data_IF_618504095521
#
_entry.id   IF_618504095521
#
_cell.length_a   1.000
_cell.length_b   1.000
_cell.length_c   1.000
_cell.angle_alpha   90.00
_cell.angle_beta   90.00
_cell.angle_gamma   90.00
#
_symmetry.space_group_name_H-M   'P 1'
#
loop_
_entity.id
_entity.type
_entity.pdbx_description
1 polymer ?
#
# COMPACT_ATOMS: atom_id res chain seq x y z
N UNK A 1 1.13 11.90 35.80
CA UNK A 1 0.84 12.40 34.63
C UNK A 1 -0.34 12.28 33.61
N UNK A 2 -0.86 13.10 33.16
CA UNK A 2 -2.16 12.88 32.14
C UNK A 2 -1.14 12.28 30.68
N UNK A 3 -1.66 11.31 30.02
CA UNK A 3 -1.21 10.25 29.31
C UNK A 3 -2.08 10.59 28.07
N UNK A 4 -1.72 11.30 26.58
CA UNK A 4 -2.83 11.58 25.75
C UNK A 4 -2.37 11.26 24.25
N UNK A 5 -2.61 10.09 23.88
CA UNK A 5 -2.54 9.38 23.06
C UNK A 5 -3.06 8.92 21.49
N UNK A 6 -2.64 9.20 20.16
CA UNK A 6 -3.57 8.68 18.81
C UNK A 6 -2.91 6.91 18.25
N UNK A 7 -3.66 6.28 18.35
CA UNK A 7 -3.24 4.79 17.44
C UNK A 7 -3.90 5.32 16.32
N UNK A 8 -2.90 4.81 15.34
CA UNK A 8 -3.58 4.65 14.03
C UNK A 8 -2.89 3.64 13.11
N UNK A 9 -3.18 3.40 11.72
CA UNK A 9 -2.51 2.65 11.13
C UNK A 9 -3.76 1.62 9.86
N UNK A 10 -3.34 0.91 8.93
CA UNK A 10 -4.19 0.13 8.15
C UNK A 10 -5.37 -0.22 8.41
N UNK A 11 -7.04 -0.17 8.05
CA UNK A 11 -7.96 -0.90 8.15
C UNK A 11 -7.62 -2.34 8.38
N UNK A 12 -8.50 -2.98 9.67
CA UNK A 12 -8.37 -4.70 9.65
C UNK A 12 -6.89 -4.96 10.58
N UNK A 13 -5.62 -3.87 10.56
CA UNK A 13 -4.47 -4.03 11.09
C UNK A 13 -4.43 -4.71 12.86
N UNK A 14 -5.66 -4.52 13.54
CA UNK A 14 -5.98 -4.96 14.86
C UNK A 14 -5.86 -3.89 15.86
N UNK A 15 -6.40 -2.43 15.73
CA UNK A 15 -6.29 -1.32 16.39
C UNK A 15 -7.60 -1.50 17.68
N UNK A 16 -8.40 -2.13 16.95
CA UNK A 16 -9.60 -2.41 18.03
C UNK A 16 -8.85 -3.32 19.20
N UNK A 17 -8.25 -4.52 18.70
CA UNK A 17 -7.53 -5.48 19.55
C UNK A 17 -6.68 -4.97 20.51
N UNK A 18 -6.03 -4.23 20.10
CA UNK A 18 -5.01 -3.30 21.05
C UNK A 18 -5.57 -2.09 21.83
N UNK A 19 -6.54 -1.68 21.72
CA UNK A 19 -7.37 -1.29 22.49
C UNK A 19 -7.97 -2.09 23.76
N UNK A 20 -8.27 -3.47 23.36
CA UNK A 20 -8.63 -4.40 24.56
C UNK A 20 -7.67 -4.92 25.63
N UNK A 21 -6.24 -5.14 24.29
CA UNK A 21 -5.47 -5.52 25.21
C UNK A 21 -4.64 -4.40 26.35
N UNK A 22 -5.01 -3.21 25.63
CA UNK A 22 -4.69 -2.20 27.31
C UNK A 22 -5.91 -1.62 27.83
N UNK A 23 -7.02 -2.02 27.76
CA UNK A 23 -7.74 -2.04 28.51
C UNK A 23 -7.52 -3.45 29.58
N UNK A 24 -7.54 -4.16 29.22
CA UNK A 24 -6.98 -5.46 29.97
C UNK A 24 -6.02 -5.38 31.09
N UNK A 25 -4.92 -4.54 30.40
CA UNK A 25 -4.05 -4.32 31.21
C UNK A 25 -4.06 -3.42 32.18
N UNK A 26 -5.35 -2.57 32.31
CA UNK A 26 -5.33 -1.14 33.18
C UNK A 26 -6.38 -2.01 33.98
N UNK A 27 -7.50 -2.97 33.95
CA UNK A 27 -8.06 -3.77 34.78
C UNK A 27 -7.02 -4.67 35.65
N UNK A 28 -5.87 -5.25 34.89
CA UNK A 28 -5.26 -6.03 35.98
C UNK A 28 -5.10 -5.12 36.90
N UNK A 29 -4.76 -3.93 36.55
CA UNK A 29 -3.67 -2.88 37.59
C UNK A 29 -4.91 -2.01 38.42
N UNK A 30 -6.37 -2.56 38.23
CA UNK A 30 -7.09 -1.74 39.07
C UNK A 30 -7.23 -0.48 39.04
N UNK A 31 -6.79 0.19 37.66
CA UNK A 31 -7.61 1.32 37.02
C UNK A 31 -8.29 1.65 36.89
N UNK A 32 -9.41 2.69 36.76
CA UNK A 32 -10.51 3.13 36.19
C UNK A 32 -10.55 3.19 34.31
N UNK A 33 -11.17 2.80 34.22
CA UNK A 33 -11.10 2.56 32.65
C UNK A 33 -12.92 2.97 32.26
N UNK A 34 -12.67 3.95 30.95
CA UNK A 34 -14.08 4.22 30.32
C UNK A 34 -13.83 3.57 29.17
N UNK A 35 -14.50 2.67 28.13
CA UNK A 35 -14.00 2.66 27.15
C UNK A 35 -15.36 2.94 26.45
N UNK A 36 -15.51 3.55 25.09
CA UNK A 36 -15.90 3.88 24.05
C UNK A 36 -16.21 3.02 22.99
N UNK A 37 -16.91 2.39 22.69
CA UNK A 37 -17.53 1.41 21.72
C UNK A 37 -18.53 2.09 20.97
N UNK A 38 -18.46 1.28 19.24
CA UNK A 38 -19.76 1.35 18.98
C UNK A 38 -20.89 0.72 19.26
N UNK A 39 -20.90 -0.32 20.34
CA UNK A 39 -21.73 -1.56 20.82
C UNK A 39 -21.97 -0.32 22.19
N UNK A 40 -21.83 0.59 22.67
CA UNK A 40 -21.95 1.23 24.01
C UNK A 40 -21.01 1.50 24.82
N UNK A 41 -20.97 2.54 26.02
CA UNK A 41 -19.72 3.03 26.90
C UNK A 41 -20.15 1.79 27.62
N UNK A 42 -19.03 1.31 28.35
CA UNK A 42 -18.26 0.34 29.53
C UNK A 42 -17.36 1.16 30.22
N UNK A 43 -17.69 1.17 31.90
CA UNK A 43 -17.12 1.89 32.67
C UNK A 43 -16.74 0.57 33.39
N UNK A 44 -15.37 0.68 34.45
CA UNK A 44 -14.38 -0.52 34.85
C UNK A 44 -14.34 0.62 35.97
N UNK A 45 -14.72 0.58 36.85
CA UNK A 45 -13.89 1.24 38.81
C UNK A 45 -13.01 1.25 39.12
N UNK A 46 -12.12 -0.27 38.95
CA UNK A 46 -11.22 -0.60 39.88
C UNK A 46 -12.21 -2.43 40.08
N UNK A 47 -13.27 -2.28 40.22
CA UNK A 47 -13.83 -3.57 41.02
C UNK A 47 -14.70 -4.26 39.69
N UNK A 48 -15.38 -3.44 39.14
CA UNK A 48 -16.77 -3.94 38.56
C UNK A 48 -16.90 -3.40 37.50
N UNK A 49 -16.95 -3.91 36.23
CA UNK A 49 -17.74 -3.66 34.79
C UNK A 49 -19.18 -3.52 34.89
N UNK A 50 -19.70 -1.97 34.33
CA UNK A 50 -20.39 -1.48 33.97
C UNK A 50 -21.00 -1.22 32.78
N UNK A 51 -21.79 -1.19 32.56
CA UNK A 51 -22.46 -0.42 30.80
C UNK A 51 -23.05 1.05 31.38
N UNK A 52 -22.92 1.71 30.83
CA UNK A 52 -23.24 2.91 30.93
C UNK A 52 -23.81 3.57 30.03
N UNK A 53 -25.30 4.32 29.86
CA UNK A 53 -26.34 5.01 29.29
C UNK A 53 -25.94 6.39 29.30
N UNK A 54 -25.51 7.22 30.50
CA UNK A 54 -25.20 8.46 30.36
C UNK A 54 -23.93 8.94 31.14
N UNK A 55 -22.93 9.30 30.57
CA UNK A 55 -21.92 9.88 31.43
C UNK A 55 -21.98 11.33 32.52
N UNK A 56 -21.16 11.10 33.37
CA UNK A 56 -20.92 11.92 34.23
C UNK A 56 -20.81 13.58 33.70
N UNK A 57 -21.91 14.85 34.23
CA UNK A 57 -21.00 16.48 33.98
C UNK A 57 -19.62 15.80 33.84
N UNK A 58 -19.39 17.19 32.93
CA UNK A 58 -17.73 17.19 32.22
C UNK A 58 -16.52 17.61 33.68
N UNK A 59 -17.69 18.49 34.70
CA UNK A 59 -17.22 19.50 35.69
C UNK A 59 -16.96 18.41 36.56
N UNK A 60 -17.00 17.17 36.86
CA UNK A 60 -17.42 16.44 38.08
C UNK A 60 -15.79 15.77 38.30
N UNK A 61 -15.34 16.67 38.84
CA UNK A 61 -13.90 16.12 39.27
C UNK A 61 -13.26 15.07 39.87
N UNK A 62 -14.49 14.43 40.46
CA UNK A 62 -14.46 13.05 41.60
C UNK A 62 -14.53 11.91 40.43
N UNK A 63 -15.62 12.04 39.17
CA UNK A 63 -15.31 11.16 38.24
C UNK A 63 -14.08 11.53 37.45
N UNK A 64 -14.19 12.73 36.62
CA UNK A 64 -12.96 12.48 35.69
C UNK A 64 -11.92 13.44 36.31
N UNK A 65 -11.02 12.43 36.32
CA UNK A 65 -9.52 12.26 37.46
C UNK A 65 -8.41 12.07 36.55
N UNK A 66 -7.11 12.04 37.07
CA UNK A 66 -5.56 11.71 36.65
C UNK A 66 -5.38 10.07 36.20
N UNK A 67 -6.95 9.12 37.54
CA UNK A 67 -6.35 7.82 37.42
C UNK A 67 -7.57 7.02 36.44
N UNK A 68 -8.21 7.99 36.00
CA UNK A 68 -9.33 7.37 34.80
C UNK A 68 -8.64 7.38 33.52
N UNK A 69 -8.88 6.14 32.64
CA UNK A 69 -8.67 5.94 31.58
C UNK A 69 -9.26 5.89 30.38
N UNK A 70 -10.02 6.91 29.57
CA UNK A 70 -10.48 7.07 28.90
C UNK A 70 -10.34 6.01 26.96
N UNK A 71 -10.52 5.13 26.73
CA UNK A 71 -9.96 4.58 25.50
C UNK A 71 -11.16 4.40 24.56
N UNK A 72 -11.04 5.09 23.58
CA UNK A 72 -12.55 5.46 22.04
C UNK A 72 -11.59 4.32 21.36
N UNK A 73 -12.43 3.06 20.89
CA UNK A 73 -12.52 2.57 19.69
C UNK A 73 -13.39 3.03 18.53
N UNK A 74 -12.78 3.26 17.22
CA UNK A 74 -13.38 3.52 16.21
C UNK A 74 -14.59 4.76 16.01
N UNK A 75 -14.64 5.35 16.91
CA UNK A 75 -15.69 6.98 17.29
C UNK A 75 -14.39 8.16 16.66
N UNK A 76 -15.44 9.24 16.26
CA UNK A 76 -15.24 10.15 15.70
C UNK A 76 -14.51 11.02 17.05
N UNK A 77 -13.64 11.17 17.43
CA UNK A 77 -12.96 12.08 18.73
C UNK A 77 -14.26 12.97 18.70
N UNK A 78 -14.30 13.60 17.60
CA UNK A 78 -15.06 15.43 17.30
C UNK A 78 -16.62 14.85 18.11
N UNK A 79 -17.21 13.80 17.69
CA UNK A 79 -18.78 13.40 18.04
C UNK A 79 -18.71 13.02 19.59
N UNK A 80 -17.16 13.08 20.36
CA UNK A 80 -17.42 12.69 21.83
C UNK A 80 -17.01 14.08 22.49
N UNK A 81 -18.11 14.97 22.02
CA UNK A 81 -18.16 16.54 22.55
C UNK A 81 -18.34 16.89 24.25
N UNK A 82 -16.74 16.73 24.74
CA UNK A 82 -16.92 16.84 25.70
C UNK A 82 -15.97 15.94 26.83
N UNK A 83 -15.57 14.95 25.91
CA UNK A 83 -14.36 14.56 27.21
C UNK A 83 -13.46 15.50 27.35
N UNK A 84 -13.08 15.43 28.79
CA UNK A 84 -12.61 16.55 29.90
C UNK A 84 -10.84 15.80 29.65
N UNK A 85 -10.07 15.70 28.86
CA UNK A 85 -9.21 15.50 28.31
C UNK A 85 -7.98 15.67 29.34
N UNK A 86 -8.03 17.05 29.52
CA UNK A 86 -6.71 17.38 30.83
C UNK A 86 -7.13 16.84 32.28
N UNK A 87 -8.19 16.27 32.05
CA UNK A 87 -8.76 15.77 33.45
C UNK A 87 -8.19 14.43 33.97
N UNK A 88 -8.32 13.43 32.36
CA UNK A 88 -8.03 12.02 32.50
C UNK A 88 -6.95 11.59 31.37
N UNK A 89 -6.85 10.64 31.43
CA UNK A 89 -5.50 9.63 30.38
C UNK A 89 -6.64 9.12 29.32
N UNK A 90 -6.05 9.93 27.87
CA UNK A 90 -7.17 8.89 26.80
C UNK A 90 -6.00 8.23 25.87
N UNK A 91 -6.33 7.62 25.28
CA UNK A 91 -5.60 6.79 24.18
C UNK A 91 -6.88 6.49 22.98
N UNK A 92 -6.85 7.06 21.80
CA UNK A 92 -7.64 7.08 20.70
C UNK A 92 -7.36 5.54 20.06
N UNK A 93 -7.87 4.99 19.56
CA UNK A 93 -8.18 4.08 18.18
C UNK A 93 -8.89 4.54 16.82
N UNK A 94 -7.98 5.10 15.75
CA UNK A 94 -8.42 5.53 14.56
C UNK A 94 -7.85 5.16 13.58
N UNK A 95 -8.60 4.71 12.54
CA UNK A 95 -8.23 5.08 10.78
C UNK A 95 -7.72 5.94 10.86
N UNK A 96 -6.70 6.56 10.08
CA UNK A 96 -6.02 7.65 9.80
C UNK A 96 -6.88 8.70 9.23
N UNK A 97 -7.75 9.51 9.52
CA UNK A 97 -8.61 10.33 8.99
C UNK A 97 -7.96 12.07 9.52
N UNK A 98 -7.45 12.49 8.49
CA UNK A 98 -6.97 13.33 8.19
C UNK A 98 -7.63 14.91 9.66
N UNK A 99 -8.93 14.56 9.24
CA UNK A 99 -10.08 15.91 9.94
C UNK A 99 -9.91 15.38 11.36
N UNK A 100 -10.07 14.34 12.39
CA UNK A 100 -9.86 13.94 13.43
C UNK A 100 -8.64 13.67 14.01
N UNK A 101 -7.46 13.48 13.39
CA UNK A 101 -6.04 13.06 13.94
C UNK A 101 -5.80 14.69 13.94
N UNK A 102 -6.13 15.70 13.09
CA UNK A 102 -5.47 16.96 12.91
C UNK A 102 -6.52 17.27 13.69
N UNK A 103 -7.23 17.70 14.02
CA UNK A 103 -8.30 18.22 15.39
C UNK A 103 -7.69 18.27 16.57
N UNK A 104 -7.05 17.05 16.73
CA UNK A 104 -6.87 15.95 17.57
C UNK A 104 -5.56 16.68 18.28
N UNK A 105 -4.23 16.88 17.54
CA UNK A 105 -3.62 17.39 16.88
C UNK A 105 -3.48 19.05 17.60
N UNK A 106 -4.19 19.81 17.51
CA UNK A 106 -4.51 21.04 18.00
C UNK A 106 -5.09 20.75 19.12
N UNK A 107 -4.89 20.25 19.89
CA UNK A 107 -5.42 19.86 21.60
C UNK A 107 -3.98 20.15 22.10
N UNK A 108 -4.17 21.44 23.60
CA UNK A 108 -3.15 20.75 24.31
C UNK A 108 -3.37 20.18 25.80
N UNK A 109 -2.32 19.23 26.05
CA UNK A 109 -1.48 18.88 25.38
C UNK A 109 -1.27 18.16 24.20
N UNK A 110 -0.32 18.46 23.24
CA UNK A 110 -0.49 17.66 22.27
C UNK A 110 -0.18 16.28 21.80
N UNK A 111 -1.21 15.53 21.87
CA UNK A 111 -1.18 13.77 21.52
C UNK A 111 0.27 13.40 21.05
N UNK A 112 1.06 12.42 21.65
CA UNK A 112 1.56 11.22 20.89
C UNK A 112 0.71 10.73 19.62
N UNK A 113 1.43 10.54 18.82
CA UNK A 113 1.00 9.80 17.80
C UNK A 113 1.64 8.72 17.50
N UNK A 114 1.04 7.24 16.91
CA UNK A 114 2.02 6.34 16.79
C UNK A 114 0.94 5.72 15.83
N UNK A 115 2.02 4.84 14.42
CA UNK A 115 1.18 4.26 13.46
C UNK A 115 1.29 2.80 13.87
N UNK A 116 0.71 2.05 13.99
CA UNK A 116 0.92 0.45 13.78
C UNK A 116 1.54 0.05 12.68
N UNK A 117 2.65 -1.31 12.42
CA UNK A 117 3.22 -1.67 11.76
C UNK A 117 2.15 -2.85 10.58
N UNK A 118 2.62 -3.00 9.94
CA UNK A 118 2.13 -4.04 9.23
C UNK A 118 2.58 -5.53 10.25
N UNK A 119 1.71 -6.54 9.91
CA UNK A 119 2.33 -7.95 10.17
C UNK A 119 3.14 -8.51 9.84
N UNK A 120 4.48 -8.84 10.05
CA UNK A 120 5.30 -9.78 9.67
C UNK A 120 4.66 -11.26 9.28
N UNK A 121 5.11 -11.57 8.66
CA UNK A 121 4.98 -13.03 7.57
C UNK A 121 4.68 -14.23 9.52
N UNK A 122 5.55 -13.92 10.10
CA UNK A 122 6.22 -14.80 11.59
C UNK A 122 4.98 -14.98 12.25
N UNK A 123 4.85 -13.42 12.59
CA UNK A 123 3.67 -13.10 13.62
C UNK A 123 2.01 -13.57 13.08
N UNK A 124 1.69 -13.18 11.57
CA UNK A 124 0.56 -14.06 11.12
C UNK A 124 0.93 -15.20 11.26
N UNK A 125 1.95 -16.44 11.19
CA UNK A 125 2.15 -17.99 11.07
C UNK A 125 2.13 -17.98 12.46
N UNK A 126 2.28 -17.75 13.69
CA UNK A 126 2.21 -17.39 15.05
C UNK A 126 0.17 -17.58 15.66
N UNK A 127 -0.19 -16.71 14.79
CA UNK A 127 -1.83 -16.91 14.82
C UNK A 127 -2.48 -17.51 14.03
N UNK A 128 -2.01 -17.92 13.27
CA UNK A 128 -2.93 -18.31 12.22
C UNK A 128 -3.44 -19.72 12.63
N UNK A 129 -3.19 -20.67 13.47
CA UNK A 129 -3.67 -21.95 14.03
C UNK A 129 -4.91 -21.48 14.78
N UNK A 130 -5.22 -19.82 15.42
CA UNK A 130 -6.48 -19.94 15.72
C UNK A 130 -7.71 -19.82 14.83
N UNK A 131 -7.35 -20.26 13.69
CA UNK A 131 -8.37 -19.12 12.68
C UNK A 131 -8.24 -20.74 11.26
N UNK A 132 -8.79 -21.37 11.64
CA UNK A 132 -8.70 -22.85 11.59
C UNK A 132 -9.35 -22.66 9.53
N UNK A 133 -10.15 -22.00 9.36
CA UNK A 133 -10.21 -21.98 7.95
C UNK A 133 -9.42 -21.54 7.03
N UNK A 134 -8.13 -20.42 7.83
CA UNK A 134 -7.45 -20.02 6.93
C UNK A 134 -6.11 -20.98 6.73
N UNK A 135 -6.19 -21.55 7.34
CA UNK A 135 -5.01 -22.30 7.70
C UNK A 135 -4.41 -22.78 6.22
N UNK A 136 -4.94 -23.07 5.34
CA UNK A 136 -4.42 -23.75 4.26
C UNK A 136 -4.17 -22.51 3.28
N UNK A 137 -4.65 -21.43 3.28
CA UNK A 137 -4.53 -20.32 2.40
C UNK A 137 -3.63 -19.11 2.81
N UNK A 138 -3.57 -18.44 4.30
CA UNK A 138 -3.69 -17.44 4.65
C UNK A 138 -2.04 -17.17 4.24
N UNK A 139 -0.70 -18.36 3.97
CA UNK A 139 0.60 -17.60 3.09
C UNK A 139 0.31 -17.01 2.22
N UNK A 140 -0.40 -17.70 0.80
CA UNK A 140 -0.56 -17.27 -0.37
C UNK A 140 -1.35 -15.72 -0.31
N UNK A 141 -2.61 -15.75 0.92
CA UNK A 141 -3.28 -14.21 1.02
C UNK A 141 -2.21 -13.69 1.24
N UNK A 142 -1.07 -13.36 2.31
CA UNK A 142 0.06 -12.60 2.81
C UNK A 142 0.48 -11.73 1.92
N UNK A 143 1.06 -13.16 0.78
CA UNK A 143 1.91 -12.28 -0.71
C UNK A 143 1.09 -11.64 -1.57
N UNK A 144 -0.73 -12.02 -1.88
CA UNK A 144 -1.42 -10.91 -2.54
C UNK A 144 -1.99 -9.58 -1.64
N UNK A 145 -2.16 -9.79 -0.37
CA UNK A 145 -2.71 -8.42 0.43
C UNK A 145 -1.79 -8.23 1.36
N UNK A 146 -0.97 -9.04 1.45
CA UNK A 146 0.14 -8.29 2.82
C UNK A 146 -0.04 -8.34 3.87
N UNK A 147 0.43 -7.88 4.98
CA UNK A 147 0.39 -7.82 6.23
C UNK A 147 -0.51 -7.20 7.26
N UNK A 148 -1.67 -7.83 6.72
CA UNK A 148 -2.91 -7.23 7.36
C UNK A 148 -4.11 -8.27 7.81
N UNK A 149 -3.87 -8.65 9.23
CA UNK A 149 -4.19 -10.04 9.96
C UNK A 149 -5.89 -10.48 9.19
N UNK A 150 -6.91 -8.94 9.59
CA UNK A 150 -8.38 -8.98 8.88
C UNK A 150 -8.24 -9.75 7.52
N UNK A 151 -7.89 -9.27 6.47
CA UNK A 151 -7.95 -9.64 5.20
C UNK A 151 -7.38 -11.30 5.19
N UNK A 152 -6.58 -11.70 5.55
CA UNK A 152 -5.56 -12.52 5.26
C UNK A 152 -6.08 -14.05 6.04
N UNK A 153 -6.90 -13.51 7.88
CA UNK A 153 -6.76 -14.72 8.27
C UNK A 153 -8.56 -14.53 8.78
N UNK A 154 -8.81 -13.59 8.57
CA UNK A 154 -10.89 -13.21 8.64
C UNK A 154 -11.53 -13.46 7.59
N UNK A 155 -11.65 -12.50 7.09
CA UNK A 155 -11.83 -12.47 5.76
C UNK A 155 -11.51 -13.36 4.25
N UNK A 156 -11.51 -14.81 4.64
CA UNK A 156 -10.93 -15.54 3.64
C UNK A 156 -11.82 -16.00 2.39
N UNK A 157 -13.08 -15.34 2.46
CA UNK A 157 -14.44 -16.16 1.64
C UNK A 157 -14.07 -16.02 -0.13
N UNK A 158 -13.57 -14.60 -0.04
CA UNK A 158 -12.72 -14.20 -1.69
C UNK A 158 -11.42 -14.59 -1.66
N UNK A 159 -11.40 -14.83 -3.01
CA UNK A 159 -10.01 -15.37 -3.51
C UNK A 159 -9.19 -13.70 -3.85
N UNK A 160 -7.62 -13.75 -3.26
CA UNK A 160 -7.37 -12.53 -2.98
C UNK A 160 -6.58 -11.79 -4.35
N UNK A 161 -6.93 -12.52 -5.45
CA UNK A 161 -7.12 -12.14 -6.71
C UNK A 161 -8.09 -10.94 -7.43
N UNK A 162 -9.03 -11.42 -6.96
CA UNK A 162 -10.94 -11.16 -7.33
C UNK A 162 -10.94 -9.87 -6.34
N UNK A 163 -10.52 -9.98 -4.92
CA UNK A 163 -10.20 -9.01 -4.10
C UNK A 163 -9.30 -7.47 -4.50
N UNK A 164 -8.60 -7.68 -5.33
CA UNK A 164 -7.28 -6.80 -5.49
C UNK A 164 -8.40 -6.29 -7.19
N UNK A 165 -8.75 -7.06 -7.77
CA UNK A 165 -9.30 -6.45 -9.11
C UNK A 165 -10.58 -5.90 -8.87
N UNK A 166 -11.32 -6.37 -7.86
CA UNK A 166 -12.73 -5.20 -8.05
C UNK A 166 -12.23 -4.07 -6.74
N UNK A 167 -11.19 -3.95 -5.74
CA UNK A 167 -11.27 -3.39 -5.34
C UNK A 167 -10.05 -1.69 -6.66
N UNK A 168 -9.15 -2.37 -7.09
CA UNK A 168 -8.95 -1.41 -8.27
C UNK A 168 -9.98 -1.35 -9.40
N UNK A 169 -11.19 -1.86 -9.47
CA UNK A 169 -12.14 -1.62 -10.89
C UNK A 169 -12.73 -0.57 -9.80
N UNK A 170 -13.24 0.20 -8.59
CA UNK A 170 -13.96 0.80 -8.12
C UNK A 170 -13.11 2.11 -7.72
N UNK A 171 -11.74 1.74 -8.07
CA UNK A 171 -11.15 3.47 -7.64
C UNK A 171 -10.86 4.13 -8.83
N UNK A 172 -10.58 5.37 -8.47
CA UNK A 172 -9.47 6.41 -9.74
C UNK A 172 -8.33 5.64 -9.93
N UNK A 173 -7.80 5.72 -10.89
CA UNK A 173 -6.31 5.97 -10.89
C UNK A 173 -5.52 6.78 -9.82
N UNK A 174 -5.98 8.05 -9.53
CA UNK A 174 -5.57 9.00 -8.59
C UNK A 174 -5.70 8.21 -7.08
N UNK A 175 -7.04 7.53 -7.19
CA UNK A 175 -7.23 6.65 -5.18
C UNK A 175 -5.88 5.83 -5.50
N UNK A 176 -5.44 5.13 -6.30
CA UNK A 176 -4.23 4.27 -6.50
C UNK A 176 -2.94 4.58 -6.40
N UNK A 177 -2.52 6.28 -6.91
CA UNK A 177 -1.60 6.81 -6.54
C UNK A 177 -1.16 7.95 -5.04
N UNK A 178 -3.04 8.26 -4.90
CA UNK A 178 -2.73 9.53 -3.57
C UNK A 178 -3.30 8.54 -2.03
N UNK A 179 -2.52 9.57 -1.09
CA UNK A 179 -2.41 8.93 0.17
C UNK A 179 -4.19 9.77 0.46
N UNK A 180 -4.57 10.02 -0.13
CA UNK A 180 -6.22 11.04 0.27
C UNK A 180 -7.10 10.10 0.28
N UNK A 181 -7.09 8.58 -0.05
CA UNK A 181 -8.00 7.77 -0.14
C UNK A 181 -7.79 6.86 0.68
N UNK A 182 -6.66 7.08 1.91
CA UNK A 182 -6.36 6.41 3.00
C UNK A 182 -6.80 7.60 4.31
N UNK A 183 -6.87 8.93 3.84
CA UNK A 183 -7.53 10.17 4.58
C UNK A 183 -8.78 10.45 4.87
N UNK A 184 -9.37 10.02 3.96
CA UNK A 184 -11.12 10.51 3.68
C UNK A 184 -11.92 9.54 4.72
N UNK A 185 -12.98 10.36 4.68
CA UNK A 185 -14.08 9.65 5.31
C UNK A 185 -14.10 8.35 5.09
N UNK A 186 -14.44 7.22 5.89
CA UNK A 186 -14.68 5.95 5.75
C UNK A 186 -16.02 5.68 4.80
N UNK A 187 -16.17 5.19 3.44
CA UNK A 187 -16.96 5.24 2.70
C UNK A 187 -17.02 3.55 2.30
N UNK A 188 -17.36 2.79 1.32
CA UNK A 188 -17.50 2.31 0.60
C UNK A 188 -16.16 2.28 -0.50
N UNK A 189 -15.47 3.03 -0.93
CA UNK A 189 -14.79 3.43 -1.73
C UNK A 189 -13.44 3.33 -1.11
N UNK A 190 -13.37 3.82 0.23
CA UNK A 190 -11.70 4.35 0.90
C UNK A 190 -11.46 2.84 1.25
N UNK A 191 -12.34 2.41 1.60
CA UNK A 191 -12.06 0.80 2.36
C UNK A 191 -11.81 -0.47 1.23
N UNK A 192 -12.17 -0.09 -0.20
CA UNK A 192 -12.22 -0.72 -1.16
C UNK A 192 -10.39 -0.13 -1.78
N UNK A 193 -9.76 0.82 -2.00
CA UNK A 193 -8.78 1.34 -1.78
C UNK A 193 -7.76 0.94 -0.98
N UNK A 194 -7.93 0.67 0.50
CA UNK A 194 -7.09 0.29 1.75
C UNK A 194 -6.62 -1.32 1.52
N UNK A 195 -7.69 -1.65 0.54
CA UNK A 195 -7.04 -3.23 -0.06
C UNK A 195 -5.98 -2.82 -1.00
N UNK A 196 -5.42 -2.23 -1.12
CA UNK A 196 -4.55 -1.97 -2.84
C UNK A 196 -3.37 -0.90 -1.93
N UNK A 197 -3.68 -0.71 -0.98
CA UNK A 197 -2.39 0.34 -0.44
C UNK A 197 -2.41 0.71 0.88
N UNK A 198 -1.15 0.30 1.63
CA UNK A 198 -0.77 -0.06 3.46
C UNK A 198 -0.12 1.31 3.78
N UNK A 199 -0.38 1.79 5.32
CA UNK A 199 0.41 2.60 5.86
C UNK A 199 1.65 1.28 6.42
N UNK A 200 2.54 1.88 6.22
CA UNK A 200 3.68 0.92 6.88
C UNK A 200 4.35 2.06 8.11
N UNK A 201 5.32 1.23 9.01
CA UNK A 201 5.77 1.91 10.17
C UNK A 201 6.57 1.15 10.27
N UNK A 202 7.77 2.25 10.95
CA UNK A 202 8.83 1.17 11.62
C UNK A 202 9.16 2.05 13.43
N UNK A 203 9.52 1.44 14.32
CA UNK A 203 10.34 2.20 15.06
C UNK A 203 10.74 3.20 15.37
N UNK A 204 10.92 4.26 15.87
CA UNK A 204 9.27 4.40 16.88
C UNK A 204 7.80 4.76 16.85
N UNK A 205 7.31 4.06 15.32
CA UNK A 205 6.40 4.19 14.97
C UNK A 205 5.82 5.70 15.19
N UNK A 206 6.43 7.00 15.12
CA UNK A 206 5.97 7.87 15.04
C UNK A 206 5.56 8.22 13.21
N UNK A 207 6.37 8.07 12.23
CA UNK A 207 6.33 8.30 11.24
C UNK A 207 5.61 6.72 10.49
N UNK A 208 4.58 7.00 9.47
CA UNK A 208 4.89 6.15 8.54
C UNK A 208 5.46 6.58 6.88
N UNK A 209 5.24 5.79 6.23
CA UNK A 209 5.22 5.95 4.59
C UNK A 209 4.11 5.10 3.87
N UNK A 210 3.60 5.17 3.03
CA UNK A 210 2.67 4.33 1.93
C UNK A 210 3.11 3.20 1.30
N UNK A 211 2.46 1.84 0.87
CA UNK A 211 3.52 1.24 0.10
C UNK A 211 1.78 0.72 -0.84
N UNK A 212 2.01 -0.50 -1.85
CA UNK A 212 0.98 -1.09 -2.26
C UNK A 212 1.29 -2.15 -0.86
N UNK A 213 0.13 -3.11 -0.91
CA UNK A 213 -0.42 -4.13 -0.20
C UNK A 213 0.74 -5.50 -0.56
N UNK A 214 0.85 -5.43 -2.11
CA UNK A 214 1.59 -6.33 -2.68
C UNK A 214 2.16 -5.89 -4.18
N UNK A 215 3.52 -6.92 -4.83
CA UNK A 215 3.67 -6.81 -6.28
C UNK A 215 2.16 -6.82 -6.89
N UNK A 216 1.58 -8.08 -6.80
CA UNK A 216 0.29 -8.36 -7.61
C UNK A 216 -0.69 -7.25 -7.65
N UNK A 217 -0.95 -6.72 -6.06
CA UNK A 217 -1.55 -5.48 -6.16
C UNK A 217 -1.16 -4.46 -7.43
N UNK A 218 -0.12 -4.08 -7.71
CA UNK A 218 0.57 -3.20 -8.35
C UNK A 218 0.13 -3.61 -10.14
N UNK A 219 0.79 -4.97 -10.17
CA UNK A 219 0.12 -5.83 -11.82
C UNK A 219 -0.85 -5.59 -11.73
N UNK A 220 -2.42 -5.51 -10.96
CA UNK A 220 -3.68 -5.53 -10.80
C UNK A 220 -3.93 -3.98 -11.34
N UNK A 221 -3.63 -3.24 -10.32
CA UNK A 221 -4.11 -1.76 -10.71
C UNK A 221 -3.37 -1.37 -12.06
N UNK A 222 -1.87 -1.56 -12.73
CA UNK A 222 -1.59 -1.36 -14.10
C UNK A 222 -2.57 -1.87 -14.66
N UNK A 223 -2.65 -3.04 -15.07
CA UNK A 223 -3.50 -3.85 -16.05
C UNK A 223 -4.77 -3.16 -15.81
N UNK A 224 -5.55 -3.32 -14.72
CA UNK A 224 -6.67 -2.44 -15.02
C UNK A 224 -7.18 -1.25 -15.10
N UNK A 225 -5.88 -0.43 -14.60
CA UNK A 225 -6.36 1.50 -15.39
C UNK A 225 -5.08 1.43 -16.66
N UNK A 226 -4.28 0.29 -17.08
CA UNK A 226 -4.07 0.62 -18.80
C UNK A 226 -5.23 0.44 -19.15
N UNK A 227 -6.24 -0.50 -18.89
CA UNK A 227 -7.63 -0.77 -19.87
C UNK A 227 -8.73 0.40 -19.70
N UNK A 228 -8.62 0.74 -18.42
CA UNK A 228 -9.73 1.89 -18.33
C UNK A 228 -9.78 3.75 -18.46
N UNK A 229 -8.36 3.63 -18.16
CA UNK A 229 -7.63 5.21 -17.95
C UNK A 229 -6.30 5.39 -19.11
N UNK A 230 -6.39 4.62 -19.99
CA UNK A 230 -4.49 4.75 -20.68
C UNK A 230 -4.28 5.88 -20.83
N UNK A 231 -4.64 7.33 -21.20
CA UNK A 231 -4.37 8.36 -21.21
C UNK A 231 -3.47 9.27 -20.40
N UNK A 232 -4.17 8.64 -19.08
CA UNK A 232 -3.63 9.10 -17.39
C UNK A 232 -2.94 8.26 -16.75
N UNK A 233 -2.98 7.13 -17.49
CA UNK A 233 -1.33 6.06 -17.09
C UNK A 233 -0.59 6.35 -17.68
N UNK A 234 -0.58 6.77 -19.02
CA UNK A 234 0.45 7.39 -20.10
C UNK A 234 1.00 8.51 -19.40
N UNK A 235 0.59 9.60 -19.05
CA UNK A 235 0.62 10.72 -18.36
C UNK A 235 1.16 10.65 -17.12
N UNK A 236 0.88 9.32 -16.24
CA UNK A 236 1.87 9.46 -14.84
C UNK A 236 3.41 8.57 -15.33
N UNK A 237 3.57 8.24 -16.66
CA UNK A 237 5.16 8.18 -16.93
C UNK A 237 5.86 9.36 -17.11
N UNK A 238 5.41 10.08 -17.36
CA UNK A 238 5.90 11.53 -17.65
C UNK A 238 5.79 12.35 -16.21
N UNK A 239 5.37 12.08 -15.23
CA UNK A 239 4.70 12.74 -13.77
C UNK A 239 5.12 12.51 -12.49
N UNK A 240 6.03 10.91 -12.31
CA UNK A 240 6.06 10.28 -11.44
C UNK A 240 6.71 11.07 -10.10
N UNK A 241 7.18 11.96 -10.32
CA UNK A 241 8.29 12.73 -9.72
C UNK A 241 8.02 13.22 -8.50
N UNK A 242 8.44 12.84 -7.22
CA UNK A 242 7.98 13.32 -5.93
C UNK A 242 6.73 12.17 -5.06
N UNK A 243 6.04 11.50 -5.84
CA UNK A 243 5.11 10.32 -5.23
C UNK A 243 5.87 9.11 -5.19
N UNK A 244 5.71 8.79 -4.08
CA UNK A 244 6.80 6.88 -4.12
C UNK A 244 5.62 5.98 -4.67
N UNK A 245 4.09 6.25 -4.53
CA UNK A 245 3.44 5.41 -5.05
C UNK A 245 3.37 5.22 -6.85
N UNK A 246 3.24 6.87 -6.91
CA UNK A 246 3.33 6.59 -8.55
C UNK A 246 4.83 6.06 -9.49
N UNK A 247 6.01 6.15 -8.37
CA UNK A 247 7.13 5.94 -9.17
C UNK A 247 7.10 4.35 -9.05
N UNK A 248 6.56 3.91 -8.03
CA UNK A 248 6.34 2.27 -7.74
C UNK A 248 5.51 1.55 -8.83
N UNK A 249 4.11 2.27 -9.54
CA UNK A 249 3.34 2.04 -10.36
C UNK A 249 4.29 2.32 -11.41
N UNK A 250 4.93 3.02 -12.20
CA UNK A 250 5.34 3.87 -12.74
C UNK A 250 6.22 2.28 -13.57
N UNK A 251 7.34 1.74 -12.78
CA UNK A 251 7.32 0.39 -13.70
C UNK A 251 6.84 -1.23 -14.28
N UNK A 252 5.69 -0.98 -13.25
CA UNK A 252 4.47 -1.84 -13.97
C UNK A 252 3.40 -1.34 -15.00
N UNK A 253 3.97 0.07 -15.29
CA UNK A 253 2.93 0.62 -16.50
C UNK A 253 4.13 0.97 -17.65
N UNK A 254 5.36 0.79 -17.17
CA UNK A 254 6.10 1.47 -18.39
C UNK A 254 6.44 -0.06 -19.51
N UNK A 255 6.54 -1.25 -18.80
CA UNK A 255 7.08 -2.43 -20.39
C UNK A 255 5.16 -2.45 -21.06
N UNK A 256 3.98 -2.29 -20.59
CA UNK A 256 2.80 -2.24 -21.67
C UNK A 256 2.70 -1.37 -21.96
N UNK A 257 3.22 0.05 -21.52
CA UNK A 257 3.51 1.33 -22.51
C UNK A 257 4.55 1.15 -23.72
N UNK A 258 5.35 0.41 -23.35
CA UNK A 258 6.46 0.57 -24.39
C UNK A 258 6.46 -0.66 -25.45
N UNK A 259 5.41 -1.57 -25.34
CA UNK A 259 4.91 -2.57 -25.92
C UNK A 259 3.85 -2.47 -26.94
N UNK A 260 2.89 -1.28 -26.41
CA UNK A 260 2.36 -0.41 -27.15
C UNK A 260 2.67 0.61 -28.02
N UNK A 261 4.06 1.19 -27.85
CA UNK A 261 4.81 1.75 -29.02
C UNK A 261 5.72 0.77 -29.52
N UNK A 262 6.05 -0.23 -29.61
CA UNK A 262 6.94 -0.76 -30.44
C UNK A 262 5.90 -1.25 -31.87
N UNK A 263 4.94 -1.93 -30.86
CA UNK A 263 3.03 -1.96 -31.98
C UNK A 263 3.04 -1.13 -32.78
N UNK A 264 2.99 -0.15 -32.03
CA UNK A 264 2.48 1.09 -33.29
C UNK A 264 3.83 1.46 -34.08
N UNK A 265 5.23 1.40 -34.03
CA UNK A 265 5.88 1.62 -35.13
C UNK A 265 6.62 2.67 -34.36
N UNK A 266 7.55 3.86 -34.80
CA UNK A 266 7.80 5.09 -34.65
C UNK A 266 9.55 5.24 -34.50
N UNK A 267 10.23 6.23 -34.67
CA UNK A 267 11.75 6.46 -34.47
C UNK A 267 12.21 6.41 -32.70
N UNK A 268 12.94 5.33 -32.38
CA UNK A 268 13.09 4.83 -30.93
C UNK A 268 14.79 5.44 -30.61
N UNK A 269 15.09 5.54 -29.95
CA UNK A 269 17.17 5.52 -29.02
C UNK A 269 17.01 4.55 -28.31
N UNK A 270 17.97 3.84 -28.97
CA UNK A 270 17.83 2.78 -28.52
C UNK A 270 19.99 2.65 -28.25
N UNK A 271 20.18 1.68 -26.90
CA UNK A 271 21.55 1.40 -26.93
C UNK A 271 21.68 -0.08 -27.06
N UNK A 272 22.86 -0.52 -28.04
CA UNK A 272 22.98 -2.16 -27.78
C UNK A 272 23.52 -2.65 -26.66
N UNK A 273 23.15 -3.85 -26.56
CA UNK A 273 23.06 -4.98 -25.45
C UNK A 273 24.57 -5.05 -25.45
N UNK A 274 25.60 -5.08 -24.87
CA UNK A 274 26.99 -5.70 -25.16
C UNK A 274 26.91 -6.97 -23.92
N UNK A 275 27.39 -8.56 -24.49
CA UNK A 275 28.03 -9.21 -23.62
C UNK A 275 28.92 -8.96 -22.64
N UNK A 276 28.83 -9.75 -21.38
CA UNK A 276 29.74 -9.59 -20.34
C UNK A 276 31.28 -9.38 -20.73
N UNK A 277 31.69 -10.15 -21.75
CA UNK A 277 33.27 -9.86 -22.26
C UNK A 277 33.51 -8.44 -22.97
N UNK A 278 32.66 -8.12 -23.62
CA UNK A 278 32.13 -7.17 -24.78
C UNK A 278 32.24 -5.88 -23.70
N UNK A 279 31.45 -5.59 -22.75
CA UNK A 279 31.40 -5.01 -21.59
C UNK A 279 32.61 -4.51 -21.03
N UNK A 280 33.66 -5.31 -20.43
CA UNK A 280 34.75 -5.19 -19.89
C UNK A 280 35.81 -4.46 -20.31
N UNK A 281 36.04 -5.29 -22.05
CA UNK A 281 36.58 -4.84 -23.12
C UNK A 281 36.31 -2.87 -23.21
N UNK A 282 35.08 -2.61 -23.26
CA UNK A 282 34.22 -1.31 -23.66
C UNK A 282 34.78 -0.42 -22.20
N UNK A 283 34.53 -1.11 -21.08
CA UNK A 283 35.25 -0.28 -19.81
C UNK A 283 36.48 0.21 -19.94
N UNK A 284 37.64 -0.99 -20.14
CA UNK A 284 38.86 -0.90 -20.50
C UNK A 284 38.80 0.25 -21.52
N UNK A 285 38.32 0.99 -22.91
CA UNK A 285 38.40 1.64 -23.50
C UNK A 285 38.16 2.92 -23.53
N UNK A 286 37.23 2.58 -22.43
CA UNK A 286 36.68 3.99 -21.95
C UNK A 286 37.43 4.59 -20.46
N UNK A 287 37.81 3.46 -19.84
CA UNK A 287 38.83 4.27 -19.03
C UNK A 287 40.06 5.07 -19.52
N UNK A 288 40.55 4.68 -21.52
CA UNK A 288 41.58 5.37 -21.52
C UNK A 288 41.35 6.84 -22.41
N UNK A 289 40.11 6.78 -22.64
CA UNK A 289 39.72 7.89 -23.50
C UNK A 289 39.39 8.50 -23.07
N UNK A 290 38.63 9.21 -21.79
CA UNK A 290 37.90 9.47 -21.14
C UNK A 290 36.36 9.44 -21.07
N UNK A 291 35.30 10.01 -20.61
CA UNK A 291 34.09 10.15 -20.88
C UNK A 291 33.37 10.73 -21.54
N UNK A 292 32.81 10.11 -23.12
CA UNK A 292 31.84 11.34 -24.04
C UNK A 292 30.47 10.66 -23.41
N UNK A 293 29.78 11.41 -23.17
CA UNK A 293 28.33 11.58 -22.68
C UNK A 293 27.67 11.23 -24.20
N UNK A 294 27.15 10.35 -23.99
CA UNK A 294 26.43 9.77 -25.38
C UNK A 294 26.32 9.06 -26.40
N UNK A 295 27.37 8.78 -27.02
CA UNK A 295 28.18 8.26 -28.02
C UNK A 295 27.35 6.70 -28.70
N UNK A 296 26.38 6.24 -27.34
CA UNK A 296 26.07 4.70 -27.27
C UNK A 296 24.83 4.28 -28.11
N UNK A 297 24.26 5.47 -28.15
CA UNK A 297 22.86 6.08 -28.32
C UNK A 297 22.53 5.76 -29.87
N UNK A 298 21.65 4.95 -30.30
CA UNK A 298 21.64 4.67 -31.83
C UNK A 298 20.01 5.17 -32.14
N UNK A 299 19.61 6.15 -33.34
CA UNK A 299 17.90 5.92 -33.51
C UNK A 299 17.75 4.43 -34.61
N UNK A 300 16.76 3.99 -34.19
CA UNK A 300 16.22 2.91 -35.24
C UNK A 300 14.75 3.01 -35.05
N UNK A 301 14.45 3.56 -36.58
CA UNK A 301 13.25 3.15 -37.04
C UNK A 301 12.80 1.71 -37.65
N UNK A 302 11.18 1.79 -36.58
CA UNK A 302 10.33 0.64 -36.29
C UNK A 302 9.22 0.84 -37.14
N UNK A 303 8.91 -0.44 -37.85
CA UNK A 303 7.47 0.03 -39.13
C UNK A 303 6.34 -0.22 -37.73
N UNK A 304 4.82 0.07 -37.63
CA UNK A 304 4.23 -0.41 -37.11
C UNK A 304 3.72 -1.89 -37.34
N UNK A 305 3.77 -2.39 -35.96
CA UNK A 305 3.08 -4.27 -36.20
C UNK A 305 2.44 -4.36 -37.51
N UNK A 306 2.87 -5.20 -38.12
CA UNK A 306 1.75 -5.97 -39.54
C UNK A 306 0.85 -6.79 -38.90
N UNK A 307 0.63 -7.15 -37.89
CA UNK A 307 -0.51 -7.98 -36.84
C UNK A 307 -0.10 -7.57 -35.59
N UNK A 308 -1.53 -7.82 -34.90
CA UNK A 308 -1.96 -7.79 -33.25
C UNK A 308 0.09 -8.32 -32.87
N UNK A 309 -0.33 -7.83 -31.73
CA UNK A 309 1.43 -8.60 -30.78
C UNK A 309 0.84 -9.91 -30.62
N UNK A 310 1.53 -10.83 -30.62
CA UNK A 310 1.15 -12.32 -30.62
C UNK A 310 2.11 -12.79 -28.79
N UNK A 311 1.46 -13.31 -27.79
CA UNK A 311 2.26 -14.50 -26.74
C UNK A 311 2.64 -15.19 -27.19
N UNK A 312 3.86 -15.60 -27.22
CA UNK A 312 5.18 -16.60 -28.23
C UNK A 312 5.85 -17.41 -26.96
N UNK A 313 5.97 -18.82 -26.78
CA UNK A 313 6.69 -19.51 -26.13
C UNK A 313 7.95 -19.03 -26.15
N UNK A 314 8.61 -19.11 -27.37
CA UNK A 314 10.10 -19.40 -27.80
C UNK A 314 9.85 -18.04 -29.23
N UNK A 315 11.25 -17.56 -29.35
CA UNK A 315 11.46 -17.12 -30.59
C UNK A 315 12.00 -17.85 -31.42
N UNK A 316 11.21 -17.78 -32.70
CA UNK A 316 11.65 -18.82 -33.89
C UNK A 316 11.67 -18.07 -35.05
N UNK A 317 12.53 -18.92 -35.69
CA UNK A 317 13.00 -18.03 -37.40
C UNK A 317 12.19 -17.88 -38.43
N UNK A 318 10.98 -18.79 -37.75
CA UNK A 318 10.05 -18.49 -38.96
C UNK A 318 8.64 -17.49 -38.84
N UNK A 319 8.94 -16.93 -38.01
CA UNK A 319 7.91 -15.67 -37.66
C UNK A 319 7.47 -14.71 -38.48
N UNK A 320 6.05 -13.85 -38.57
CA UNK A 320 5.91 -13.22 -39.61
C UNK A 320 6.53 -11.69 -39.56
N UNK A 321 7.34 -11.19 -41.00
CA UNK A 321 8.18 -9.83 -40.68
C UNK A 321 7.26 -9.11 -40.05
N UNK A 322 7.75 -7.94 -39.36
CA UNK A 322 7.06 -7.02 -38.53
C UNK A 322 6.09 -7.34 -37.33
N UNK A 323 6.25 -7.88 -37.31
CA UNK A 323 5.00 -8.77 -35.83
C UNK A 323 5.76 -8.81 -34.72
N UNK A 324 4.89 -8.03 -33.75
CA UNK A 324 5.57 -8.00 -32.85
C UNK A 324 5.62 -9.28 -31.57
N UNK A 325 6.29 -9.93 -31.61
CA UNK A 325 6.30 -11.10 -30.21
C UNK A 325 7.05 -10.80 -28.58
N UNK A 326 5.99 -11.28 -27.69
CA UNK A 326 5.98 -11.15 -26.52
C UNK A 326 6.33 -12.39 -25.84
N UNK A 327 7.50 -13.02 -25.29
CA UNK A 327 7.77 -13.87 -24.43
C UNK A 327 6.68 -14.38 -23.68
N UNK A 328 6.32 -15.67 -23.49
CA UNK A 328 5.43 -16.07 -22.45
C UNK A 328 5.98 -16.51 -21.38
N UNK A 329 7.35 -16.67 -21.37
CA UNK A 329 8.13 -17.56 -20.02
C UNK A 329 9.43 -16.28 -20.23
N UNK A 330 9.85 -15.60 -18.93
CA UNK A 330 11.37 -15.09 -18.62
C UNK A 330 12.78 -16.19 -18.97
N UNK A 331 12.52 -17.41 -20.27
CA UNK A 331 13.45 -17.99 -20.59
C UNK A 331 14.97 -17.07 -21.35
N UNK A 332 14.21 -16.07 -21.41
CA UNK A 332 15.24 -15.16 -22.37
C UNK A 332 15.50 -13.70 -21.16
N UNK A 333 16.19 -14.10 -20.44
CA UNK A 333 15.97 -12.65 -19.15
C UNK A 333 16.69 -11.62 -19.29
N UNK A 334 17.02 -11.19 -20.38
CA UNK A 334 17.09 -10.20 -21.27
C UNK A 334 16.43 -9.43 -22.47
N UNK A 335 15.15 -10.05 -23.03
CA UNK A 335 14.47 -10.08 -24.08
C UNK A 335 13.17 -10.04 -23.36
N UNK A 336 12.25 -8.61 -23.62
CA UNK A 336 10.96 -8.45 -23.32
C UNK A 336 10.04 -8.12 -24.45
N UNK A 337 10.76 -8.02 -25.71
CA UNK A 337 10.33 -8.22 -26.75
C UNK A 337 10.85 -8.53 -28.06
N UNK A 338 10.21 -8.96 -28.95
CA UNK A 338 11.30 -9.45 -30.55
C UNK A 338 10.45 -9.03 -31.49
N UNK A 339 11.17 -8.56 -32.39
CA UNK A 339 10.45 -8.09 -33.83
C UNK A 339 11.23 -8.38 -34.78
N UNK A 340 10.83 -9.81 -35.71
CA UNK A 340 11.81 -10.46 -36.74
C UNK A 340 12.39 -8.78 -37.77
N UNK A 341 13.66 -8.80 -38.05
CA UNK A 341 14.61 -7.94 -39.03
C UNK A 341 15.12 -6.84 -37.91
N UNK A 342 14.69 -6.57 -36.57
CA UNK A 342 14.64 -5.33 -35.76
C UNK A 342 15.40 -6.06 -34.94
N UNK A 343 15.16 -7.51 -34.02
CA UNK A 343 15.76 -8.08 -32.61
C UNK A 343 15.02 -8.23 -31.67
N UNK A 344 15.83 -8.57 -30.67
CA UNK A 344 15.50 -8.10 -29.21
C UNK A 344 15.65 -7.01 -28.17
N UNK A 345 14.22 -6.74 -28.36
CA UNK A 345 14.47 -5.57 -26.96
C UNK A 345 14.72 -5.74 -25.61
N UNK A 346 15.50 -4.86 -25.02
CA UNK A 346 15.25 -5.10 -23.51
C UNK A 346 14.41 -3.21 -23.22
N UNK A 347 13.50 -3.13 -22.58
CA UNK A 347 12.59 -2.11 -22.26
C UNK A 347 13.72 -1.73 -20.87
N UNK A 348 14.23 -0.74 -20.60
CA UNK A 348 14.84 -0.30 -19.48
C UNK A 348 14.46 1.45 -18.84
N UNK A 349 13.62 0.89 -18.00
CA UNK A 349 13.04 2.13 -17.92
C UNK A 349 14.52 3.14 -17.03
N UNK A 350 14.54 4.51 -17.00
CA UNK A 350 15.50 5.22 -16.26
C UNK A 350 15.19 5.26 -14.88
N UNK A 351 15.71 4.17 -13.66
CA UNK A 351 15.46 4.75 -12.30
C UNK A 351 15.88 6.17 -12.00
N UNK A 352 15.18 7.32 -11.72
CA UNK A 352 15.57 8.21 -11.75
C UNK A 352 15.95 8.33 -10.08
#
# INVERSE_FOLDING_TARGET
MVKYAVVTGTPGIGKSVFVYYVMWRLIKDKKRVLLFDSEGNFYFDGTTMFQCDSLPKKFNQQFWSTDLWCLVDSLDPTSIPGLPYRHCSVLLASTPRRDCIGEFKKLAPTPDVYNMPLWSKDELGTIAPLYPFAAAAWQNRFECLGGVPRVVLQDIGTDPQTLLMSASSSCSLDDCIMLVSIYSEINSKTKIAQTLIHIRSQEPYREYEVAYASELAMQVIARTKWRSDRAKVQNLLGSCDGNPLAQSLCGYVFEPHSMDLLEQGGTFVCRKLLSGADMRNRDTIKRKRGNPVNEDEEAIDIPPSSQPRQIAERVEVGQHANQLYVPRTSNYTAIDAWMPQFGGFQMTGKNA
#
